data_IF_690167005476
#
_entry.id   IF_690167005476
#
_cell.length_a   1.000
_cell.length_b   1.000
_cell.length_c   1.000
_cell.angle_alpha   90.00
_cell.angle_beta   90.00
_cell.angle_gamma   90.00
#
_symmetry.space_group_name_H-M   'P 1'
#
loop_
_entity.id
_entity.type
_entity.pdbx_description
1 polymer ?
#
# COMPACT_ATOMS: atom_id res chain seq x y z
N UNK A 1 10.93 -35.42 -33.68
CA UNK A 1 11.26 -34.31 -33.64
C UNK A 1 11.48 -34.08 -31.83
N UNK A 2 12.80 -34.06 -31.88
CA UNK A 2 12.97 -33.21 -30.30
C UNK A 2 12.65 -31.82 -30.55
N UNK A 3 11.89 -31.14 -30.02
CA UNK A 3 11.66 -29.94 -29.46
C UNK A 3 13.13 -29.11 -28.86
N UNK A 4 13.21 -28.37 -29.94
CA UNK A 4 14.84 -27.89 -29.53
C UNK A 4 14.41 -26.79 -28.24
N UNK A 5 14.28 -27.23 -26.97
CA UNK A 5 14.43 -26.00 -25.92
C UNK A 5 15.60 -25.14 -26.10
N UNK A 6 15.33 -23.78 -26.63
CA UNK A 6 15.86 -22.66 -26.57
C UNK A 6 16.37 -22.48 -25.21
N UNK A 7 17.78 -23.42 -24.87
CA UNK A 7 17.95 -23.13 -23.40
C UNK A 7 18.00 -21.71 -23.29
N UNK A 8 18.41 -20.52 -22.05
CA UNK A 8 18.36 -19.39 -22.38
C UNK A 8 19.89 -19.24 -21.93
N UNK A 9 20.50 -18.49 -22.53
CA UNK A 9 22.26 -18.25 -22.74
C UNK A 9 22.34 -17.23 -21.66
N UNK A 10 22.78 -16.99 -20.07
CA UNK A 10 22.62 -16.22 -18.95
C UNK A 10 24.27 -15.48 -19.01
N UNK A 11 24.39 -14.82 -20.21
CA UNK A 11 26.20 -13.59 -20.50
C UNK A 11 25.74 -13.21 -20.45
N UNK A 12 27.30 -12.36 -20.68
CA UNK A 12 27.53 -10.84 -20.10
C UNK A 12 26.74 -10.08 -20.98
N UNK A 13 25.35 -9.98 -22.04
CA UNK A 13 24.87 -9.21 -23.06
C UNK A 13 23.76 -9.16 -22.25
N UNK A 14 23.04 -10.75 -21.67
CA UNK A 14 21.76 -10.93 -20.89
C UNK A 14 22.04 -10.12 -19.40
N UNK A 15 23.26 -10.64 -18.53
CA UNK A 15 23.36 -9.37 -17.51
C UNK A 15 23.09 -8.11 -17.73
N UNK A 16 23.58 -7.58 -19.15
CA UNK A 16 23.94 -5.85 -18.77
C UNK A 16 21.99 -5.05 -19.12
N UNK A 17 21.83 -6.51 -20.22
CA UNK A 17 20.22 -6.06 -20.39
C UNK A 17 19.34 -5.64 -19.64
N UNK A 18 19.35 -7.37 -18.16
CA UNK A 18 19.02 -6.85 -16.88
C UNK A 18 19.40 -5.96 -16.07
N UNK A 19 19.86 -4.79 -16.25
CA UNK A 19 20.94 -4.04 -15.55
C UNK A 19 20.03 -2.65 -16.03
N UNK A 20 20.54 -2.51 -17.35
CA UNK A 20 19.91 -1.35 -18.35
C UNK A 20 18.35 -1.45 -17.65
N UNK A 21 17.58 -2.59 -18.15
CA UNK A 21 16.62 -2.61 -17.96
C UNK A 21 15.87 -1.99 -16.29
N UNK A 22 16.43 -2.48 -15.63
CA UNK A 22 16.26 -2.47 -14.08
C UNK A 22 16.54 -0.87 -13.50
N UNK A 23 17.73 -0.25 -14.25
CA UNK A 23 17.72 1.34 -14.35
C UNK A 23 16.01 1.96 -14.60
N UNK A 24 15.44 1.74 -15.75
CA UNK A 24 14.32 2.01 -16.34
C UNK A 24 13.30 1.68 -15.57
N UNK A 25 13.08 0.51 -14.61
CA UNK A 25 12.10 -0.30 -13.91
C UNK A 25 12.13 1.47 -12.48
N UNK A 26 12.93 1.03 -12.03
CA UNK A 26 13.31 2.14 -10.84
C UNK A 26 12.67 3.41 -11.17
N UNK A 27 13.71 4.06 -12.32
CA UNK A 27 13.31 5.31 -12.58
C UNK A 27 11.61 5.23 -13.09
N UNK A 28 11.13 4.91 -13.55
CA UNK A 28 9.88 5.03 -13.93
C UNK A 28 8.54 3.93 -13.08
N UNK A 29 9.27 3.14 -12.10
CA UNK A 29 8.46 2.85 -10.76
C UNK A 29 7.55 1.93 -11.73
N UNK A 30 7.65 0.75 -12.65
CA UNK A 30 7.56 -0.44 -13.43
C UNK A 30 7.59 -1.66 -12.70
N UNK A 31 6.25 -1.88 -11.54
CA UNK A 31 6.32 -3.04 -10.51
C UNK A 31 5.71 -4.08 -11.48
N UNK A 32 5.37 -4.25 -12.48
CA UNK A 32 4.92 -5.41 -13.23
C UNK A 32 6.12 -6.14 -13.98
N UNK A 33 6.85 -5.34 -14.37
CA UNK A 33 8.23 -5.09 -14.92
C UNK A 33 9.41 -6.22 -13.68
N UNK A 34 9.14 -5.03 -12.56
CA UNK A 34 9.92 -5.66 -11.20
C UNK A 34 9.34 -7.19 -10.77
N UNK A 35 8.25 -7.52 -10.84
CA UNK A 35 7.38 -8.57 -10.13
C UNK A 35 7.74 -9.68 -11.44
N UNK A 36 7.78 -9.35 -13.46
CA UNK A 36 7.89 -10.35 -13.87
C UNK A 36 9.33 -10.98 -14.04
N UNK A 37 10.37 -10.06 -13.60
CA UNK A 37 11.66 -10.58 -13.43
C UNK A 37 11.93 -11.07 -12.06
N UNK A 38 11.30 -10.80 -11.12
CA UNK A 38 11.41 -11.97 -9.62
C UNK A 38 10.47 -13.56 -9.76
N UNK A 39 9.82 -13.51 -10.60
CA UNK A 39 8.31 -14.52 -10.79
C UNK A 39 8.81 -15.81 -11.56
N UNK A 40 9.35 -15.20 -13.09
CA UNK A 40 9.94 -15.84 -13.91
C UNK A 40 10.98 -15.59 -14.41
N UNK A 41 12.04 -15.11 -14.55
CA UNK A 41 13.27 -15.00 -14.92
C UNK A 41 14.08 -15.17 -13.79
N UNK A 42 14.28 -15.00 -12.58
CA UNK A 42 14.47 -15.83 -11.28
C UNK A 42 14.92 -17.01 -10.68
N UNK A 43 14.04 -17.59 -10.82
CA UNK A 43 13.71 -19.07 -11.14
C UNK A 43 14.54 -19.77 -11.79
N UNK A 44 14.55 -19.56 -13.45
CA UNK A 44 15.30 -20.20 -14.19
C UNK A 44 16.82 -19.86 -14.07
N UNK A 45 17.18 -18.50 -13.25
CA UNK A 45 18.41 -18.66 -12.84
C UNK A 45 18.61 -19.31 -11.64
N UNK A 46 18.13 -19.92 -11.10
CA UNK A 46 18.43 -20.20 -9.70
C UNK A 46 18.12 -21.81 -10.32
N UNK A 47 17.52 -22.02 -11.25
CA UNK A 47 17.40 -23.53 -11.26
C UNK A 47 19.04 -23.90 -12.65
N UNK A 48 19.65 -23.27 -13.01
CA UNK A 48 20.59 -23.36 -13.95
C UNK A 48 22.39 -23.45 -12.66
N UNK A 49 22.38 -24.59 -12.21
CA UNK A 49 23.75 -24.19 -11.07
C UNK A 49 24.92 -24.44 -11.97
N UNK A 50 24.71 -24.91 -13.32
CA UNK A 50 25.95 -24.62 -14.19
C UNK A 50 26.56 -23.18 -14.43
N UNK A 51 25.67 -21.93 -14.42
CA UNK A 51 25.47 -20.88 -14.66
C UNK A 51 26.10 -20.31 -13.38
N UNK A 52 25.72 -20.53 -12.10
CA UNK A 52 25.98 -20.08 -10.67
C UNK A 52 27.28 -20.44 -10.55
N UNK A 53 27.94 -21.71 -10.76
CA UNK A 53 29.02 -22.47 -10.17
C UNK A 53 30.23 -21.52 -11.03
N UNK A 54 29.74 -21.94 -12.83
CA UNK A 54 30.76 -21.73 -13.63
C UNK A 54 30.74 -20.15 -13.80
N UNK A 55 30.31 -19.14 -13.50
CA UNK A 55 30.29 -17.71 -13.85
C UNK A 55 29.94 -16.94 -12.76
N UNK A 56 30.62 -17.11 -11.30
CA UNK A 56 30.07 -16.50 -10.06
C UNK A 56 29.91 -15.23 -10.06
N UNK A 57 30.98 -14.03 -11.10
CA UNK A 57 30.60 -13.15 -11.41
C UNK A 57 29.31 -12.70 -11.84
N UNK A 58 28.94 -13.13 -12.95
CA UNK A 58 27.86 -12.37 -13.82
C UNK A 58 26.30 -12.77 -12.90
N UNK A 59 26.28 -14.00 -12.00
CA UNK A 59 25.59 -14.63 -10.86
C UNK A 59 25.08 -13.60 -9.88
N UNK A 60 26.26 -12.78 -9.15
CA UNK A 60 26.46 -11.97 -8.02
C UNK A 60 25.65 -10.51 -8.92
N UNK A 61 25.85 -10.10 -10.09
CA UNK A 61 25.05 -8.98 -10.73
C UNK A 61 23.79 -9.32 -10.66
N UNK A 62 23.38 -10.32 -11.31
CA UNK A 62 21.69 -10.37 -11.32
C UNK A 62 21.36 -10.98 -10.05
N UNK A 63 22.13 -11.54 -8.82
CA UNK A 63 21.46 -11.13 -7.87
C UNK A 63 20.78 -10.27 -7.48
N UNK A 64 22.13 -8.90 -7.63
CA UNK A 64 21.70 -7.74 -6.96
C UNK A 64 20.31 -7.05 -8.05
N UNK A 65 20.37 -7.49 -9.03
CA UNK A 65 19.23 -7.25 -10.02
C UNK A 65 18.01 -7.79 -9.55
N UNK A 66 17.94 -8.96 -8.78
CA UNK A 66 16.84 -9.87 -7.82
C UNK A 66 16.32 -8.60 -6.27
N UNK A 67 17.25 -8.53 -5.97
CA UNK A 67 17.72 -8.14 -4.42
C UNK A 67 16.61 -6.08 -5.28
N UNK A 68 17.25 -5.60 -5.68
CA UNK A 68 16.81 -4.13 -6.11
C UNK A 68 14.97 -4.61 -6.73
N UNK A 69 14.89 -5.82 -7.74
CA UNK A 69 13.83 -5.71 -7.53
C UNK A 69 12.41 -6.42 -6.63
N UNK A 70 13.23 -6.97 -5.50
CA UNK A 70 12.57 -7.33 -4.58
C UNK A 70 11.89 -6.26 -3.56
N UNK A 71 13.30 -5.51 -3.67
CA UNK A 71 12.93 -4.31 -3.14
C UNK A 71 11.88 -3.36 -3.57
N UNK A 72 11.75 -2.95 -4.86
CA UNK A 72 10.47 -2.72 -5.42
C UNK A 72 9.12 -2.90 -5.18
N UNK A 73 9.48 -4.47 -4.67
CA UNK A 73 7.78 -4.82 -4.43
C UNK A 73 7.59 -5.34 -3.27
N UNK A 74 8.22 -4.64 -2.12
CA UNK A 74 8.20 -5.10 -0.61
C UNK A 74 6.42 -5.41 -0.59
N UNK A 75 5.89 -4.69 -0.74
CA UNK A 75 3.79 -4.61 -0.66
C UNK A 75 3.69 -6.01 -1.09
N UNK A 76 4.39 -6.79 -1.98
CA UNK A 76 3.74 -8.01 -2.29
C UNK A 76 4.75 -9.33 -1.57
N UNK A 77 5.31 -8.62 -1.13
CA UNK A 77 6.66 -10.20 -0.51
C UNK A 77 6.19 -10.57 1.00
N UNK A 78 6.33 -11.70 1.25
CA UNK A 78 6.36 -12.41 2.32
C UNK A 78 6.83 -12.16 3.46
N UNK A 79 6.09 -11.90 4.55
CA UNK A 79 7.17 -10.76 5.92
C UNK A 79 8.02 -11.33 6.30
N UNK A 80 8.57 -12.63 6.12
CA UNK A 80 9.94 -13.19 6.20
C UNK A 80 11.33 -12.93 5.03
N UNK A 81 10.57 -12.78 4.01
CA UNK A 81 11.18 -12.21 2.76
C UNK A 81 11.74 -10.75 2.98
N UNK A 82 10.75 -10.04 3.26
CA UNK A 82 10.71 -8.44 3.49
C UNK A 82 12.08 -8.40 4.74
N UNK A 83 11.64 -9.15 5.90
CA UNK A 83 12.82 -8.77 7.40
C UNK A 83 13.85 -9.10 6.44
N UNK A 84 14.57 -10.18 5.62
CA UNK A 84 15.57 -10.56 5.37
C UNK A 84 16.23 -9.45 4.38
N UNK A 85 15.55 -9.23 3.69
CA UNK A 85 15.92 -7.48 2.56
C UNK A 85 16.75 -6.90 3.84
N UNK A 86 15.77 -6.51 4.34
CA UNK A 86 16.14 -5.60 5.61
C UNK A 86 17.39 -5.98 6.55
N UNK A 87 17.77 -6.96 6.90
CA UNK A 87 18.76 -7.84 7.53
C UNK A 87 19.57 -7.18 6.66
N UNK A 88 19.70 -7.53 5.68
CA UNK A 88 20.82 -8.02 4.15
C UNK A 88 20.16 -7.29 3.03
N UNK A 89 20.38 -6.59 1.99
CA UNK A 89 19.91 -6.33 0.52
C UNK A 89 19.52 -4.95 0.73
N UNK A 90 19.12 -4.11 1.68
CA UNK A 90 17.95 -2.87 1.65
C UNK A 90 19.21 -1.83 1.64
N UNK A 91 20.43 -2.56 2.04
CA UNK A 91 21.59 -1.21 1.75
C UNK A 91 21.18 -0.54 -0.08
N UNK A 92 21.43 -1.87 -1.08
CA UNK A 92 20.78 -1.38 -2.66
C UNK A 92 20.01 -0.26 -2.82
N UNK A 93 18.32 -0.38 -1.75
CA UNK A 93 17.46 0.91 -1.89
C UNK A 93 18.34 2.31 -1.51
N UNK A 94 19.15 2.36 -0.05
CA UNK A 94 19.78 3.64 0.17
C UNK A 94 20.93 3.60 -0.79
N UNK A 95 21.79 2.97 -2.00
CA UNK A 95 22.66 3.34 -2.61
C UNK A 95 22.13 3.40 -4.23
N UNK A 96 20.85 3.28 -4.14
CA UNK A 96 20.33 3.09 -6.18
C UNK A 96 19.29 3.88 -6.04
N UNK A 97 18.46 4.28 -5.11
CA UNK A 97 16.75 3.96 -5.62
C UNK A 97 16.67 5.44 -4.39
N UNK A 98 17.64 6.09 -3.30
CA UNK A 98 17.06 6.94 -2.61
C UNK A 98 16.65 8.16 -3.37
N UNK A 99 17.05 8.40 -4.88
CA UNK A 99 17.09 10.14 -5.22
C UNK A 99 15.58 9.53 -6.31
N UNK A 100 15.03 8.28 -6.06
CA UNK A 100 14.15 7.92 -7.31
C UNK A 100 12.63 7.71 -6.28
N UNK A 101 12.86 6.97 -4.84
CA UNK A 101 11.96 6.44 -4.40
C UNK A 101 11.84 6.60 -3.31
N UNK A 102 10.72 7.06 -2.45
CA UNK A 102 10.28 6.79 -1.35
C UNK A 102 10.48 5.08 -0.54
N UNK A 103 11.03 4.85 0.24
CA UNK A 103 11.29 3.68 1.08
C UNK A 103 10.00 3.65 1.52
N UNK A 104 9.76 4.73 2.08
CA UNK A 104 8.59 4.20 3.37
C UNK A 104 7.25 3.85 2.32
N UNK A 105 7.16 4.56 1.63
CA UNK A 105 5.49 3.98 0.61
C UNK A 105 5.78 2.81 0.17
N UNK A 106 7.25 1.94 -0.05
CA UNK A 106 7.25 0.80 -0.34
C UNK A 106 6.63 -0.24 0.94
N UNK A 107 6.99 0.32 1.72
CA UNK A 107 6.42 -0.99 3.31
C UNK A 107 4.92 -0.50 3.29
N UNK A 108 4.35 1.10 3.31
CA UNK A 108 3.25 1.28 3.41
C UNK A 108 2.29 0.43 2.61
N UNK A 109 3.16 -0.04 1.55
CA UNK A 109 2.06 -0.94 0.62
C UNK A 109 2.17 -2.71 1.36
N UNK A 110 3.13 -3.01 1.78
CA UNK A 110 2.91 -4.24 2.75
C UNK A 110 1.75 -3.83 4.29
N UNK A 111 2.17 -2.64 5.03
CA UNK A 111 1.40 -2.51 6.08
C UNK A 111 -0.11 -2.47 5.86
N UNK A 112 -0.41 -1.94 4.97
CA UNK A 112 -2.09 -1.40 4.78
C UNK A 112 -2.71 -3.12 4.45
N UNK A 113 -1.70 -4.26 3.80
CA UNK A 113 -2.11 -5.62 3.66
C UNK A 113 -2.67 -5.97 4.66
N UNK A 114 -1.65 -5.61 6.21
CA UNK A 114 -2.04 -6.45 7.17
C UNK A 114 -3.28 -6.05 8.06
N UNK A 115 -4.70 -6.53 8.38
CA UNK A 115 -5.26 -5.77 8.70
C UNK A 115 -5.51 -5.56 10.73
N UNK A 116 -4.39 -6.59 11.05
CA UNK A 116 -4.44 -6.27 12.19
C UNK A 116 -3.49 -4.76 12.95
N UNK A 117 -3.41 -3.82 13.21
CA UNK A 117 -3.18 -2.65 13.48
C UNK A 117 -2.10 -3.02 14.49
N UNK A 118 -2.14 -3.90 15.46
CA UNK A 118 -0.95 -4.48 16.69
C UNK A 118 -0.28 -5.24 15.88
N UNK A 119 -0.77 -6.31 14.91
CA UNK A 119 0.88 -7.04 13.85
C UNK A 119 1.64 -5.81 13.19
N UNK A 120 0.65 -5.15 12.21
CA UNK A 120 1.19 -3.44 11.81
C UNK A 120 2.95 -3.12 12.69
N UNK A 121 3.00 -2.71 14.08
CA UNK A 121 3.21 -2.36 15.03
C UNK A 121 4.44 -3.46 14.73
N UNK A 122 3.91 -4.50 15.36
CA UNK A 122 5.10 -5.46 15.52
C UNK A 122 5.87 -5.96 14.52
N UNK A 123 5.54 -5.94 13.08
CA UNK A 123 5.78 -5.78 11.98
C UNK A 123 7.09 -4.36 11.84
N UNK A 124 6.29 -3.22 12.28
CA UNK A 124 7.33 -2.15 12.07
C UNK A 124 8.81 -2.20 13.04
N UNK A 125 8.51 -2.69 13.77
CA UNK A 125 9.71 -3.02 15.50
C UNK A 125 10.24 -4.39 15.00
N UNK A 126 9.85 -5.35 14.04
CA UNK A 126 10.82 -6.30 13.66
C UNK A 126 11.64 -6.04 11.88
N UNK A 127 10.84 -4.79 11.44
CA UNK A 127 11.94 -4.07 10.55
C UNK A 127 13.24 -3.58 11.08
N UNK A 128 12.59 -2.49 12.35
CA UNK A 128 13.52 -1.84 13.26
C UNK A 128 14.60 -2.72 13.84
N UNK A 129 14.76 -3.61 14.22
CA UNK A 129 15.32 -4.86 14.56
C UNK A 129 16.16 -5.56 13.47
N UNK A 130 15.63 -5.53 12.35
CA UNK A 130 16.66 -6.24 11.30
C UNK A 130 17.45 -5.25 10.45
N UNK A 131 17.18 -3.98 10.47
CA UNK A 131 17.86 -2.46 10.29
C UNK A 131 19.22 -2.63 11.06
N UNK A 132 18.52 -2.75 12.84
CA UNK A 132 20.11 -2.65 13.57
C UNK A 132 20.65 -4.50 13.41
N UNK A 133 20.43 -4.90 12.87
CA UNK A 133 21.25 -6.23 12.76
C UNK A 133 22.55 -5.70 11.17
N UNK A 134 22.00 -4.93 10.52
CA UNK A 134 22.70 -4.58 8.58
C UNK A 134 23.79 -4.21 9.52
N UNK A 135 24.96 -5.22 9.01
CA UNK A 135 26.07 -4.54 8.97
C UNK A 135 26.23 -3.95 7.49
N UNK A 136 25.82 -3.59 6.51
CA UNK A 136 26.12 -3.31 4.72
C UNK A 136 26.52 -1.68 5.36
N UNK A 137 28.14 -1.33 4.43
CA UNK A 137 27.73 0.07 4.12
C UNK A 137 27.40 0.76 3.56
N UNK A 138 26.54 2.23 3.82
CA UNK A 138 26.01 3.08 3.08
C UNK A 138 26.57 4.75 3.02
N UNK A 139 27.80 4.80 3.68
CA UNK A 139 28.85 5.56 3.50
C UNK A 139 30.27 5.46 3.06
N UNK A 140 30.76 6.59 3.32
CA UNK A 140 32.65 5.71 3.01
C UNK A 140 33.12 6.28 4.48
N UNK A 141 32.92 7.43 4.89
CA UNK A 141 33.52 8.31 6.20
C UNK A 141 33.55 6.95 7.48
N UNK A 142 34.28 6.96 8.01
CA UNK A 142 33.54 6.20 9.35
C UNK A 142 33.43 6.71 10.52
N UNK A 143 32.28 6.40 11.32
CA UNK A 143 31.70 6.89 12.43
C UNK A 143 32.61 7.36 13.82
N UNK A 144 32.20 8.07 14.59
CA UNK A 144 33.48 8.70 15.63
C UNK A 144 32.39 8.74 16.86
N UNK A 145 32.51 7.64 18.14
CA UNK A 145 31.73 7.94 18.86
C UNK A 145 32.77 7.26 20.51
N UNK A 146 32.74 8.20 21.54
CA UNK A 146 33.44 8.06 22.09
C UNK A 146 34.70 7.87 22.17
N UNK A 147 35.43 8.42 21.25
CA UNK A 147 37.00 8.26 20.73
C UNK A 147 37.09 7.13 19.88
N UNK A 148 36.31 6.01 19.58
CA UNK A 148 36.69 4.85 19.43
C UNK A 148 35.31 5.21 17.40
N UNK A 149 36.31 4.97 16.53
CA UNK A 149 35.91 4.49 15.09
C UNK A 149 34.87 3.15 15.04
N UNK A 150 34.11 3.41 14.43
CA UNK A 150 33.02 2.14 13.77
C UNK A 150 33.06 2.06 11.85
N UNK A 151 32.97 1.31 11.58
CA UNK A 151 32.20 1.27 10.62
C UNK A 151 30.91 1.64 9.87
N UNK A 152 30.62 2.40 8.51
CA UNK A 152 29.95 3.20 8.44
C UNK A 152 28.51 2.28 7.77
N UNK A 153 27.73 1.53 8.39
CA UNK A 153 26.92 0.61 8.37
C UNK A 153 25.95 0.93 8.81
N UNK A 154 24.50 0.63 8.56
CA UNK A 154 23.46 0.92 8.37
C UNK A 154 23.27 1.11 10.04
N UNK A 155 23.28 -0.52 10.75
CA UNK A 155 23.61 -0.54 11.92
C UNK A 155 24.35 0.54 12.83
N UNK A 156 25.10 1.01 12.64
CA UNK A 156 26.32 2.17 13.10
C UNK A 156 25.70 3.34 13.38
N UNK A 157 25.01 3.73 12.00
CA UNK A 157 24.56 5.23 11.43
C UNK A 157 23.23 5.34 12.45
N UNK A 158 22.16 4.45 12.84
CA UNK A 158 21.08 4.33 13.78
C UNK A 158 21.75 3.91 15.02
N UNK A 159 22.23 3.53 15.46
CA UNK A 159 23.02 3.67 16.93
C UNK A 159 23.76 4.91 17.35
N UNK A 160 24.47 5.60 16.25
CA UNK A 160 24.98 6.61 16.18
C UNK A 160 24.09 7.93 16.85
N UNK A 161 22.33 8.02 15.87
CA UNK A 161 21.98 8.82 15.85
C UNK A 161 20.90 8.56 16.95
N UNK A 162 20.26 7.37 17.42
CA UNK A 162 19.78 7.17 18.66
C UNK A 162 20.23 7.17 20.08
N UNK A 163 21.86 7.18 19.86
CA UNK A 163 22.83 7.56 21.26
C UNK A 163 22.88 9.27 21.73
N UNK A 164 22.53 9.96 20.15
CA UNK A 164 22.66 11.63 19.91
C UNK A 164 21.42 12.16 20.45
N UNK A 165 19.92 11.90 19.76
CA UNK A 165 18.98 11.70 20.13
C UNK A 165 18.20 11.44 20.77
N UNK A 166 18.05 10.53 21.22
CA UNK A 166 17.27 9.21 22.19
C UNK A 166 16.56 8.08 21.14
N UNK A 167 16.15 7.12 22.09
CA UNK A 167 15.63 6.05 21.57
C UNK A 167 13.82 6.23 21.08
N UNK A 168 13.13 6.99 22.07
CA UNK A 168 11.84 7.68 21.88
C UNK A 168 11.77 8.25 20.03
N UNK A 169 10.04 8.69 19.97
CA UNK A 169 9.63 9.69 18.96
C UNK A 169 10.17 10.51 19.34
N UNK A 170 10.53 11.04 18.11
CA UNK A 170 11.19 12.28 17.94
C UNK A 170 11.17 13.37 16.67
N UNK A 171 10.84 14.80 17.31
CA UNK A 171 10.33 15.87 16.43
C UNK A 171 11.59 16.21 15.74
N UNK A 172 10.75 16.71 13.93
CA UNK A 172 11.68 16.70 13.04
C UNK A 172 12.78 17.63 13.41
N UNK A 173 12.66 18.81 14.30
CA UNK A 173 13.69 19.63 14.73
C UNK A 173 14.94 19.12 15.28
N UNK A 174 14.67 18.10 16.34
CA UNK A 174 15.95 16.97 16.71
C UNK A 174 16.66 16.11 15.60
N UNK A 175 15.54 15.69 14.68
CA UNK A 175 16.04 15.50 13.53
C UNK A 175 16.89 15.99 12.67
N UNK A 176 16.49 17.10 12.44
CA UNK A 176 17.49 18.16 11.64
C UNK A 176 18.38 18.54 12.51
N UNK A 177 18.07 18.99 13.70
CA UNK A 177 19.63 19.07 14.44
C UNK A 177 20.57 18.17 14.58
N UNK A 178 20.38 16.55 14.58
CA UNK A 178 21.09 16.15 14.31
C UNK A 178 21.70 15.83 12.86
N UNK A 179 21.27 15.78 12.12
CA UNK A 179 21.72 15.61 10.29
C UNK A 179 22.87 17.04 10.43
N UNK A 180 22.50 18.24 11.00
CA UNK A 180 23.45 19.54 10.83
C UNK A 180 24.75 19.84 11.82
N UNK A 181 24.08 19.16 13.03
CA UNK A 181 25.08 19.65 13.92
C UNK A 181 25.85 18.08 14.27
N UNK A 182 25.40 16.90 13.84
CA UNK A 182 26.77 16.06 14.38
C UNK A 182 27.63 15.93 13.83
N UNK A 183 29.14 15.61 14.37
CA UNK A 183 30.39 15.62 13.61
C UNK A 183 30.42 14.29 12.86
N UNK A 184 29.67 13.33 12.88
CA UNK A 184 29.93 12.45 11.66
C UNK A 184 28.87 13.13 10.63
N UNK A 185 27.71 13.40 10.59
CA UNK A 185 26.89 14.47 9.43
C UNK A 185 27.48 15.57 8.84
N UNK A 186 28.54 15.78 9.63
CA UNK A 186 29.13 17.38 9.03
C UNK A 186 30.21 16.48 7.80
N UNK A 187 30.81 15.23 8.14
CA UNK A 187 32.00 14.76 7.24
C UNK A 187 31.29 14.29 5.82
N UNK A 188 30.55 14.54 5.74
CA UNK A 188 29.15 13.34 4.75
C UNK A 188 29.10 14.58 3.72
N UNK A 189 29.17 13.84 2.51
CA UNK A 189 28.90 14.22 0.95
C UNK A 189 27.69 14.56 0.61
N UNK A 190 26.83 15.44 -0.14
CA UNK A 190 25.67 15.71 -0.45
C UNK A 190 24.52 14.68 -0.60
N UNK A 191 25.40 13.47 -1.63
CA UNK A 191 24.48 12.74 -1.57
C UNK A 191 24.26 11.21 -0.24
N UNK A 192 25.80 11.24 0.14
CA UNK A 192 25.34 10.90 1.76
C UNK A 192 24.53 10.95 2.65
N UNK A 193 24.59 12.45 2.78
CA UNK A 193 23.57 13.64 3.59
C UNK A 193 22.16 12.61 3.07
N UNK A 194 21.66 12.20 1.97
CA UNK A 194 20.84 12.23 1.22
C UNK A 194 20.33 10.94 1.63
N UNK A 195 21.11 9.88 2.03
CA UNK A 195 21.48 8.48 2.30
C UNK A 195 21.01 8.44 3.87
N UNK A 196 21.43 8.97 4.68
CA UNK A 196 21.35 9.10 6.33
C UNK A 196 20.17 9.49 6.75
N UNK A 197 19.98 10.58 5.80
CA UNK A 197 18.61 11.39 6.13
C UNK A 197 17.49 10.50 5.62
N UNK A 198 17.35 9.54 4.69
CA UNK A 198 16.77 8.68 4.10
C UNK A 198 16.07 7.96 5.20
N UNK A 199 17.72 6.93 5.94
CA UNK A 199 17.84 5.94 6.68
C UNK A 199 16.56 6.34 7.93
N UNK A 200 17.35 7.61 8.52
CA UNK A 200 16.63 8.25 9.62
C UNK A 200 15.29 8.56 10.21
N UNK A 201 14.98 8.89 8.73
CA UNK A 201 13.62 9.00 8.60
C UNK A 201 12.33 8.07 7.89
N UNK A 202 12.73 7.40 7.17
CA UNK A 202 12.22 6.01 7.72
C UNK A 202 12.23 5.04 9.05
N UNK A 203 13.64 4.84 9.66
CA UNK A 203 13.48 4.55 10.72
C UNK A 203 12.45 4.98 11.92
N UNK A 204 12.57 6.85 11.80
CA UNK A 204 11.53 7.27 12.54
C UNK A 204 10.03 6.96 12.43
N UNK A 205 9.53 7.23 11.09
CA UNK A 205 8.48 6.38 10.98
C UNK A 205 8.25 5.12 10.99
N UNK A 206 9.30 4.37 11.27
CA UNK A 206 8.71 2.71 12.00
C UNK A 206 8.30 2.89 13.13
N UNK A 207 8.24 4.10 14.22
CA UNK A 207 8.06 4.08 15.64
C UNK A 207 6.67 4.72 15.67
N UNK A 208 5.97 5.13 14.89
CA UNK A 208 4.32 5.75 14.88
C UNK A 208 3.09 4.67 14.65
N UNK A 209 2.68 4.31 15.71
CA UNK A 209 1.59 3.32 16.05
C UNK A 209 0.25 3.42 14.84
N UNK A 210 0.46 2.24 14.20
CA UNK A 210 -0.79 2.17 13.26
C UNK A 210 -2.04 2.23 14.12
N UNK A 211 -2.32 2.36 15.43
CA UNK A 211 -3.79 2.26 16.62
C UNK A 211 -3.56 3.89 16.50
N UNK A 212 -2.75 4.82 15.88
CA UNK A 212 -2.83 6.48 16.66
C UNK A 212 -3.18 7.17 14.77
N UNK A 213 -3.73 8.21 14.60
CA UNK A 213 -4.08 8.66 13.61
C UNK A 213 -2.98 9.11 13.05
N UNK A 214 -1.37 9.63 13.49
CA UNK A 214 -0.13 10.05 12.95
C UNK A 214 0.45 8.79 12.18
N UNK A 215 -0.06 7.46 12.84
CA UNK A 215 0.56 6.37 12.04
C UNK A 215 -0.19 5.04 11.54
N UNK A 216 -1.12 5.58 11.39
CA UNK A 216 -2.57 4.98 10.10
C UNK A 216 -1.92 5.23 8.54
N UNK A 217 -1.23 4.07 8.18
CA UNK A 217 -0.56 3.79 6.80
C UNK A 217 -1.91 4.60 6.02
N UNK A 218 -3.25 4.29 5.98
CA UNK A 218 -4.10 4.27 5.08
C UNK A 218 -4.84 6.38 4.94
N UNK A 219 -5.02 6.25 4.10
CA UNK A 219 -5.83 7.57 3.78
C UNK A 219 -7.09 7.21 3.49
N UNK A 220 -7.64 8.37 4.37
CA UNK A 220 -9.33 8.32 4.42
C UNK A 220 -9.94 9.50 3.56
N UNK A 221 -10.67 9.28 2.70
CA UNK A 221 -11.09 10.56 2.16
C UNK A 221 -12.27 11.38 2.70
N UNK A 222 -12.33 12.41 3.46
CA UNK A 222 -13.70 13.34 3.82
C UNK A 222 -14.20 13.65 2.80
N UNK A 223 -15.38 14.27 3.34
CA UNK A 223 -16.39 15.13 3.00
C UNK A 223 -16.60 16.54 4.23
N UNK A 224 -15.92 17.67 3.96
CA UNK A 224 -16.48 18.32 5.30
C UNK A 224 -16.78 19.81 4.74
N UNK A 225 -17.29 20.96 5.21
CA UNK A 225 -18.39 21.87 4.13
C UNK A 225 -18.47 21.67 3.29
N UNK A 226 -18.89 21.23 2.14
CA UNK A 226 -18.76 20.92 0.63
C UNK A 226 -17.46 20.77 0.13
N UNK A 227 -16.64 20.33 0.86
CA UNK A 227 -15.16 20.22 0.11
C UNK A 227 -14.13 18.76 0.65
N UNK A 228 -14.39 18.42 -0.50
CA UNK A 228 -13.18 16.75 0.01
C UNK A 228 -11.73 17.63 0.32
N UNK A 229 -11.68 16.02 1.10
CA UNK A 229 -10.29 16.48 2.14
C UNK A 229 -9.78 14.88 2.31
N UNK A 230 -8.50 14.70 2.76
CA UNK A 230 -8.07 13.29 3.03
C UNK A 230 -7.18 13.99 4.21
N UNK A 231 -7.06 12.56 5.20
CA UNK A 231 -6.75 12.48 6.55
C UNK A 231 -5.95 11.46 5.89
N UNK A 232 -4.24 11.95 6.49
CA UNK A 232 -3.10 10.87 6.06
C UNK A 232 -1.93 11.42 7.18
N UNK A 233 -1.44 10.30 7.37
CA UNK A 233 -0.70 10.67 8.45
C UNK A 233 -0.95 11.38 9.77
N UNK A 234 -1.88 11.34 9.88
CA UNK A 234 -2.48 12.16 11.21
C UNK A 234 -2.28 13.95 10.64
N UNK A 235 -2.98 14.16 9.55
CA UNK A 235 -2.76 15.61 8.64
C UNK A 235 -4.29 15.40 7.51
N UNK A 236 -4.61 16.44 7.91
CA UNK A 236 -5.99 16.80 6.55
C UNK A 236 -5.03 17.59 5.54
N UNK A 237 -4.97 16.95 4.64
CA UNK A 237 -4.68 17.52 3.07
C UNK A 237 -5.87 17.73 2.72
N UNK A 238 -5.74 18.99 1.50
CA UNK A 238 -6.91 18.95 0.65
C UNK A 238 -6.45 18.71 -0.48
N UNK A 239 -7.46 18.31 -1.62
CA UNK A 239 -7.13 17.85 -2.63
C UNK A 239 -6.09 18.83 -3.58
N UNK A 240 -5.49 18.49 -4.05
CA UNK A 240 -4.43 19.31 -5.26
C UNK A 240 -5.60 20.17 -5.72
N UNK A 241 -5.15 21.43 -5.96
CA UNK A 241 -6.50 22.70 -6.30
C UNK A 241 -6.19 22.36 -7.99
N UNK A 242 -5.16 21.60 -8.71
CA UNK A 242 -5.75 21.83 -10.46
C UNK A 242 -6.64 20.30 -10.31
N UNK A 243 -6.54 19.35 -9.69
CA UNK A 243 -7.48 18.28 -9.24
C UNK A 243 -8.80 18.93 -8.85
N UNK A 244 -9.12 19.62 -8.17
CA UNK A 244 -10.10 20.20 -7.49
C UNK A 244 -10.65 20.88 -8.16
N UNK A 245 -10.11 21.75 -9.56
CA UNK A 245 -10.67 22.66 -10.54
C UNK A 245 -11.08 21.57 -11.38
N UNK A 246 -10.35 20.80 -11.90
CA UNK A 246 -11.01 19.67 -12.74
C UNK A 246 -11.78 19.10 -12.42
N UNK A 247 -11.92 18.70 -11.01
CA UNK A 247 -13.37 18.04 -10.82
C UNK A 247 -14.13 19.12 -10.70
N UNK A 248 -14.08 20.64 -10.61
CA UNK A 248 -15.12 21.40 -10.57
C UNK A 248 -15.55 21.68 -11.56
N UNK A 249 -14.59 21.93 -13.26
CA UNK A 249 -15.09 21.59 -14.48
C UNK A 249 -15.81 20.95 -14.73
N UNK A 250 -15.36 19.40 -13.89
CA UNK A 250 -16.68 18.29 -14.79
C UNK A 250 -17.96 18.60 -13.73
N UNK A 251 -17.50 18.68 -12.77
CA UNK A 251 -18.92 19.31 -11.88
C UNK A 251 -19.39 20.76 -12.48
N UNK A 252 -19.08 21.40 -13.23
CA UNK A 252 -19.79 22.65 -13.53
C UNK A 252 -20.28 21.92 -15.23
N UNK A 253 -19.41 21.00 -15.94
CA UNK A 253 -20.12 20.29 -16.80
C UNK A 253 -21.66 19.69 -16.92
N UNK A 254 -21.81 19.25 -16.24
CA UNK A 254 -22.69 18.21 -15.49
C UNK A 254 -24.23 18.96 -15.39
N UNK A 255 -25.86 18.03 -15.89
CA UNK A 255 -26.55 18.78 -15.59
C UNK A 255 -26.91 18.86 -14.02
N UNK A 256 -27.95 19.72 -13.51
CA UNK A 256 -28.69 19.49 -12.54
C UNK A 256 -28.92 17.98 -11.40
N UNK A 257 -29.38 17.02 -12.77
CA UNK A 257 -30.18 15.52 -12.09
C UNK A 257 -28.76 14.90 -12.45
N UNK A 258 -27.80 14.82 -13.23
CA UNK A 258 -26.71 14.15 -13.25
C UNK A 258 -25.12 14.56 -12.23
N UNK A 259 -25.37 15.99 -11.74
CA UNK A 259 -24.54 16.36 -10.68
C UNK A 259 -24.86 16.28 -9.17
N UNK A 260 -26.52 15.77 -9.06
CA UNK A 260 -27.14 15.03 -8.18
C UNK A 260 -26.89 13.68 -8.13
N UNK A 261 -26.51 13.33 -8.90
CA UNK A 261 -26.17 11.52 -9.00
C UNK A 261 -24.74 11.50 -9.00
N UNK A 262 -24.41 12.22 -9.75
CA UNK A 262 -22.44 12.04 -8.99
C UNK A 262 -21.76 12.58 -7.80
N UNK A 263 -22.67 13.57 -7.08
CA UNK A 263 -21.78 14.14 -6.14
C UNK A 263 -23.11 14.41 -5.07
N UNK A 264 -24.11 13.87 -4.77
CA UNK A 264 -25.33 13.48 -4.35
C UNK A 264 -26.15 15.08 -4.16
N UNK A 265 -26.84 15.25 -3.52
CA UNK A 265 -27.73 16.54 -3.41
C UNK A 265 -26.64 17.70 -2.55
N UNK A 266 -26.65 18.68 -3.16
CA UNK A 266 -26.35 20.02 -2.31
C UNK A 266 -26.83 19.83 -0.67
N UNK A 267 -26.13 19.31 0.05
CA UNK A 267 -26.29 19.71 1.50
C UNK A 267 -25.55 20.77 1.86
N UNK A 268 -26.32 21.97 2.29
CA UNK A 268 -25.90 23.06 2.49
C UNK A 268 -24.87 23.58 3.75
N UNK A 269 -23.80 23.33 3.41
CA UNK A 269 -22.46 23.27 4.21
C UNK A 269 -22.93 24.66 5.52
N UNK A 270 -23.40 24.86 6.68
CA UNK A 270 -23.72 25.31 7.43
C UNK A 270 -21.89 26.59 7.54
N UNK A 271 -22.11 27.53 6.97
CA UNK A 271 -21.09 28.69 6.63
C UNK A 271 -20.56 28.73 8.50
N UNK A 272 -19.35 28.01 7.93
CA UNK A 272 -18.09 27.90 9.58
C UNK A 272 -18.28 26.82 9.93
N UNK A 273 -18.81 25.89 9.06
CA UNK A 273 -18.35 24.04 9.69
C UNK A 273 -16.50 23.37 9.34
N UNK A 274 -16.58 24.34 8.87
CA UNK A 274 -14.72 24.05 8.51
C UNK A 274 -13.90 24.70 9.11
N UNK A 275 -14.38 26.46 9.78
CA UNK A 275 -13.59 26.69 10.41
C UNK A 275 -13.85 26.41 12.25
N UNK A 276 -15.07 26.01 12.55
CA UNK A 276 -15.19 24.43 13.51
C UNK A 276 -14.31 23.46 13.71
N UNK A 277 -14.81 22.80 12.36
CA UNK A 277 -13.89 21.96 12.23
C UNK A 277 -12.28 21.53 12.80
N UNK A 278 -11.53 22.67 11.63
CA UNK A 278 -10.48 22.87 11.92
C UNK A 278 -9.53 23.35 13.05
N UNK A 279 -10.45 24.04 14.28
CA UNK A 279 -10.05 24.51 15.75
C UNK A 279 -10.51 22.94 16.50
N UNK A 280 -11.23 22.17 16.06
CA UNK A 280 -11.08 21.19 16.76
C UNK A 280 -10.03 19.54 16.29
N UNK A 281 -9.43 20.06 15.34
CA UNK A 281 -8.55 19.18 14.55
C UNK A 281 -8.49 17.89 15.21
N UNK A 282 -8.01 18.02 16.39
CA UNK A 282 -7.52 16.39 17.22
C UNK A 282 -8.41 15.58 17.86
N UNK A 283 -9.19 16.35 18.27
CA UNK A 283 -10.56 15.62 18.50
C UNK A 283 -10.90 14.70 17.39
N UNK A 284 -11.56 16.27 16.10
CA UNK A 284 -11.95 15.01 15.35
C UNK A 284 -11.19 14.17 14.07
N UNK A 285 -9.58 14.34 14.16
CA UNK A 285 -8.93 12.60 13.86
C UNK A 285 -8.85 11.86 14.44
N UNK A 286 -8.85 11.55 16.39
CA UNK A 286 -9.28 10.78 16.92
C UNK A 286 -10.54 10.33 16.67
N UNK A 287 -11.47 10.93 16.36
CA UNK A 287 -13.15 10.57 15.96
C UNK A 287 -13.12 9.74 14.69
N UNK A 288 -12.31 9.96 13.77
CA UNK A 288 -12.62 9.62 12.20
C UNK A 288 -11.86 8.38 12.50
N UNK A 289 -10.75 8.29 13.04
CA UNK A 289 -9.53 7.43 12.86
C UNK A 289 -10.60 5.83 13.62
N UNK A 290 -10.89 6.42 14.83
CA UNK A 290 -11.74 5.30 15.74
C UNK A 290 -13.28 4.90 14.62
N UNK A 291 -13.77 5.55 14.11
CA UNK A 291 -14.71 5.38 13.29
C UNK A 291 -13.96 4.18 12.13
N UNK A 292 -13.00 4.99 11.66
CA UNK A 292 -12.30 3.95 10.42
C UNK A 292 -11.97 2.27 10.94
N UNK A 293 -11.43 2.25 12.22
CA UNK A 293 -10.70 1.10 12.67
C UNK A 293 -11.90 0.57 12.68
N UNK A 294 -13.02 0.96 13.23
CA UNK A 294 -14.08 0.21 13.42
C UNK A 294 -13.75 -1.32 14.96
N UNK A 295 -14.83 -1.96 15.07
CA UNK A 295 -14.83 -3.29 15.94
C UNK A 295 -13.46 -4.09 16.17
N UNK A 296 -12.89 -3.84 16.88
CA UNK A 296 -11.62 -5.00 16.89
C UNK A 296 -11.59 -6.43 17.35
N UNK A 297 -13.15 -6.87 18.03
CA UNK A 297 -13.35 -8.57 18.13
C UNK A 297 -13.82 -8.91 16.70
N UNK A 298 -14.58 -8.09 15.49
CA UNK A 298 -14.36 -8.83 14.24
C UNK A 298 -13.26 -8.60 13.38
N UNK A 299 -12.48 -7.52 13.81
CA UNK A 299 -10.70 -7.50 13.30
C UNK A 299 -10.31 -9.05 13.50
N UNK A 300 -10.23 -9.44 14.41
CA UNK A 300 -9.41 -10.49 15.39
C UNK A 300 -10.02 -11.43 14.32
N UNK A 301 -11.35 -11.71 14.39
CA UNK A 301 -12.57 -12.80 13.92
C UNK A 301 -12.04 -12.85 12.37
N UNK A 302 -12.34 -11.93 11.69
CA UNK A 302 -11.90 -11.84 10.37
C UNK A 302 -10.26 -12.40 9.54
N UNK A 303 -9.45 -11.83 10.78
CA UNK A 303 -7.81 -12.31 10.52
C UNK A 303 -8.07 -13.95 11.13
N UNK A 304 -8.53 -14.46 11.85
CA UNK A 304 -8.59 -15.85 11.68
C UNK A 304 -9.24 -16.46 10.81
N UNK A 305 -10.04 -16.16 10.04
CA UNK A 305 -10.97 -16.89 8.59
C UNK A 305 -9.78 -16.21 7.73
N UNK A 306 -9.16 -15.20 7.76
CA UNK A 306 -7.99 -15.20 6.20
C UNK A 306 -7.37 -16.25 6.62
N UNK A 307 -6.43 -16.67 8.04
CA UNK A 307 -5.23 -17.54 8.03
C UNK A 307 -5.67 -18.78 7.68
N UNK A 308 -7.40 -19.19 7.85
CA UNK A 308 -7.33 -19.88 7.10
C UNK A 308 -7.39 -20.30 5.41
N UNK A 309 -7.70 -18.74 4.73
CA UNK A 309 -7.69 -18.93 3.39
C UNK A 309 -6.42 -18.60 2.57
N UNK A 310 -5.65 -18.28 3.45
CA UNK A 310 -4.26 -17.66 3.04
C UNK A 310 -3.23 -18.83 2.19
N UNK A 311 -3.59 -19.98 2.20
CA UNK A 311 -3.26 -20.86 1.08
C UNK A 311 -4.00 -21.97 0.45
N UNK A 312 -5.24 -21.03 0.10
CA UNK A 312 -6.38 -21.31 -1.01
C UNK A 312 -5.82 -20.97 -2.10
N UNK A 313 -5.96 -21.95 -3.36
CA UNK A 313 -5.79 -21.47 -4.42
C UNK A 313 -6.62 -20.04 -5.27
N UNK A 314 -6.89 -20.23 -5.79
CA UNK A 314 -7.57 -19.04 -6.47
C UNK A 314 -9.04 -19.37 -7.17
N UNK A 315 -9.26 -20.52 -7.09
CA UNK A 315 -10.58 -20.85 -7.29
C UNK A 315 -11.40 -21.67 -6.22
N UNK A 316 -10.45 -22.27 -5.34
CA UNK A 316 -10.81 -22.08 -3.79
C UNK A 316 -11.23 -21.05 -3.04
N UNK A 317 -10.47 -19.76 -3.34
CA UNK A 317 -10.99 -18.63 -2.72
C UNK A 317 -12.54 -18.34 -3.48
N UNK A 318 -12.47 -18.01 -4.49
CA UNK A 318 -13.71 -18.04 -5.01
C UNK A 318 -15.07 -18.53 -4.87
N UNK A 319 -14.83 -20.15 -4.43
CA UNK A 319 -15.62 -20.90 -4.15
C UNK A 319 -16.03 -20.74 -2.52
N UNK A 320 -15.16 -20.17 -1.47
CA UNK A 320 -15.10 -20.09 -0.44
C UNK A 320 -16.25 -18.98 -0.28
N UNK A 321 -15.45 -17.98 -0.78
CA UNK A 321 -16.17 -16.48 -0.74
C UNK A 321 -17.34 -16.72 -1.01
N UNK A 322 -18.14 -17.54 -2.25
CA UNK A 322 -19.28 -17.23 -2.50
C UNK A 322 -20.11 -18.49 -1.66
N UNK A 323 -19.55 -19.16 -0.72
CA UNK A 323 -20.45 -20.52 -0.13
C UNK A 323 -20.48 -19.23 1.48
N UNK A 324 -19.06 -18.50 1.82
CA UNK A 324 -19.52 -17.59 2.84
C UNK A 324 -20.84 -16.48 2.79
N UNK A 325 -20.89 -15.76 1.36
CA UNK A 325 -22.06 -15.08 0.91
C UNK A 325 -23.15 -15.60 1.56
N UNK A 326 -23.28 -16.83 0.74
CA UNK A 326 -24.70 -17.67 0.64
C UNK A 326 -24.90 -17.89 2.41
N UNK A 327 -24.19 -18.14 3.34
CA UNK A 327 -24.19 -18.08 4.52
C UNK A 327 -24.62 -17.21 5.44
N UNK A 328 -24.26 -15.93 5.18
CA UNK A 328 -23.87 -15.17 5.41
C UNK A 328 -23.20 -14.97 6.57
N UNK A 329 -22.18 -15.23 6.80
CA UNK A 329 -20.92 -15.35 7.42
C UNK A 329 -20.13 -13.85 7.12
N UNK A 330 -20.26 -13.29 7.75
CA UNK A 330 -19.62 -11.65 7.59
C UNK A 330 -18.01 -12.00 7.35
N UNK A 331 -17.64 -12.90 8.70
CA UNK A 331 -16.58 -12.83 8.96
C UNK A 331 -15.42 -13.43 7.66
N UNK A 332 -16.29 -14.48 7.55
CA UNK A 332 -15.52 -15.16 6.43
C UNK A 332 -15.74 -14.44 4.85
N UNK A 333 -16.46 -13.75 4.47
CA UNK A 333 -17.15 -13.01 3.70
C UNK A 333 -15.97 -11.44 3.48
N UNK A 334 -15.52 -11.52 4.66
CA UNK A 334 -14.58 -9.99 4.62
C UNK A 334 -13.29 -10.46 4.29
N UNK A 335 -12.80 -11.83 5.24
CA UNK A 335 -11.50 -12.34 4.97
C UNK A 335 -11.32 -12.70 3.74
N UNK A 336 -12.43 -13.47 2.88
CA UNK A 336 -12.14 -13.67 1.39
C UNK A 336 -12.17 -12.83 0.81
N UNK A 337 -12.61 -10.93 0.53
CA UNK A 337 -12.76 -9.97 -0.06
C UNK A 337 -11.67 -9.90 -0.07
N UNK A 338 -10.63 -9.51 1.18
CA UNK A 338 -9.64 -8.69 1.49
C UNK A 338 -8.32 -10.30 0.83
N UNK A 339 -8.08 -11.06 0.84
CA UNK A 339 -7.43 -12.11 0.06
C UNK A 339 -7.82 -11.75 -1.39
N UNK A 340 -8.71 -11.66 -1.71
CA UNK A 340 -9.32 -11.42 -3.02
C UNK A 340 -8.73 -9.97 -3.92
N UNK A 341 -9.01 -9.17 -3.10
CA UNK A 341 -8.24 -7.91 -3.12
C UNK A 341 -7.10 -8.22 -3.24
N UNK A 342 -5.97 -8.64 -2.65
CA UNK A 342 -4.77 -8.04 -2.37
C UNK A 342 -4.24 -9.46 -3.57
N UNK A 343 -4.72 -9.89 -3.67
CA UNK A 343 -4.02 -10.78 -4.94
C UNK A 343 -4.39 -10.53 -6.43
N UNK A 344 -5.23 -9.36 -6.69
CA UNK A 344 -5.90 -8.42 -7.45
C UNK A 344 -7.11 -9.55 -7.96
N UNK A 345 -7.03 -10.32 -7.90
CA UNK A 345 -8.27 -11.59 -8.38
C UNK A 345 -10.11 -10.78 -8.24
N UNK A 346 -10.43 -9.54 -7.18
CA UNK A 346 -11.79 -9.31 -7.36
C UNK A 346 -11.88 -9.04 -8.63
N UNK A 347 -11.40 -8.35 -8.81
CA UNK A 347 -12.00 -8.05 -10.65
C UNK A 347 -12.05 -8.96 -11.53
N UNK A 348 -11.24 -9.77 -11.98
CA UNK A 348 -11.16 -10.54 -12.46
C UNK A 348 -12.15 -11.71 -12.38
N UNK A 349 -12.66 -11.84 -11.21
CA UNK A 349 -13.93 -12.79 -10.22
C UNK A 349 -15.04 -12.53 -10.81
N UNK A 350 -14.98 -11.18 -11.13
CA UNK A 350 -16.52 -10.60 -11.67
C UNK A 350 -16.66 -11.36 -12.96
N UNK A 351 -15.47 -10.76 -13.59
CA UNK A 351 -15.03 -10.73 -15.40
C UNK A 351 -15.34 -12.07 -15.72
N UNK A 352 -14.40 -12.77 -15.37
CA UNK A 352 -13.85 -14.36 -15.57
C UNK A 352 -14.93 -15.36 -15.16
N UNK A 353 -15.51 -15.28 -14.11
CA UNK A 353 -16.40 -16.41 -13.64
C UNK A 353 -18.23 -16.27 -14.14
N UNK A 354 -18.14 -16.62 -15.24
CA UNK A 354 -19.80 -16.92 -16.00
C UNK A 354 -21.02 -17.10 -15.13
N UNK A 355 -20.84 -17.45 -14.10
CA UNK A 355 -21.66 -17.96 -13.04
C UNK A 355 -22.10 -16.68 -12.31
N UNK A 356 -21.37 -15.90 -11.36
CA UNK A 356 -21.32 -15.07 -11.02
C UNK A 356 -21.91 -13.78 -12.03
N UNK A 357 -21.04 -13.59 -12.91
CA UNK A 357 -21.48 -12.57 -14.00
C UNK A 357 -22.56 -12.32 -14.34
N UNK A 358 -22.97 -13.41 -14.66
CA UNK A 358 -24.45 -13.31 -15.18
C UNK A 358 -25.68 -13.46 -14.11
N UNK A 359 -25.41 -13.44 -13.02
CA UNK A 359 -26.38 -13.52 -11.85
C UNK A 359 -26.44 -12.27 -11.56
N UNK A 360 -24.78 -11.29 -11.48
CA UNK A 360 -24.89 -9.67 -11.04
C UNK A 360 -25.45 -9.42 -12.68
N UNK A 361 -25.25 -9.20 -13.62
CA UNK A 361 -25.96 -8.51 -15.02
C UNK A 361 -27.52 -8.90 -14.70
N UNK A 362 -27.83 -10.00 -14.31
CA UNK A 362 -29.26 -10.26 -13.51
C UNK A 362 -30.39 -9.06 -12.60
N UNK A 363 -28.98 -8.98 -11.65
CA UNK A 363 -29.17 -8.34 -10.47
C UNK A 363 -29.47 -6.48 -11.00
N UNK A 364 -28.16 -6.24 -11.48
CA UNK A 364 -28.38 -4.80 -12.06
C UNK A 364 -29.44 -4.58 -13.14
N UNK A 365 -29.85 -5.71 -14.13
CA UNK A 365 -30.96 -4.99 -14.97
C UNK A 365 -32.06 -4.58 -13.95
N UNK A 366 -32.57 -5.45 -13.15
CA UNK A 366 -34.14 -5.91 -12.21
C UNK A 366 -33.66 -4.32 -11.56
N UNK A 367 -32.31 -3.88 -10.90
CA UNK A 367 -32.38 -2.39 -9.76
C UNK A 367 -32.18 -1.30 -10.60
N UNK A 368 -31.28 -1.36 -11.44
CA UNK A 368 -31.32 -0.24 -12.35
C UNK A 368 -31.84 -0.72 -13.75
N UNK A 369 -31.18 -0.81 -14.95
CA UNK A 369 -31.62 -1.15 -16.27
C UNK A 369 -30.75 -1.99 -17.18
N UNK A 370 -31.29 -2.55 -18.61
CA UNK A 370 -30.76 -3.21 -18.86
C UNK A 370 -29.59 -2.80 -19.82
N UNK A 371 -29.63 -1.43 -19.83
CA UNK A 371 -27.84 -0.69 -20.41
C UNK A 371 -26.83 -1.10 -19.07
N UNK A 372 -27.24 -0.52 -17.88
CA UNK A 372 -26.25 -0.20 -17.09
C UNK A 372 -25.76 -2.34 -16.91
N UNK A 373 -26.58 -3.39 -17.15
CA UNK A 373 -26.37 -4.35 -17.03
C UNK A 373 -25.37 -5.19 -18.36
N UNK A 374 -25.55 -4.65 -19.26
CA UNK A 374 -24.81 -4.88 -20.57
C UNK A 374 -23.28 -4.14 -20.30
N UNK A 375 -23.14 -3.15 -19.74
CA UNK A 375 -21.94 -2.54 -20.07
C UNK A 375 -21.39 -2.92 -18.86
N UNK A 376 -22.28 -3.50 -17.38
CA UNK A 376 -21.40 -4.90 -16.51
C UNK A 376 -20.60 -5.72 -17.37
N UNK A 377 -20.97 -6.51 -18.14
CA UNK A 377 -21.02 -7.50 -18.51
C UNK A 377 -19.73 -7.98 -19.16
N UNK A 378 -19.08 -6.29 -19.63
CA UNK A 378 -18.26 -6.14 -20.28
C UNK A 378 -16.89 -5.64 -19.73
N UNK A 379 -17.48 -4.57 -19.11
CA UNK A 379 -16.42 -4.19 -17.89
C UNK A 379 -16.66 -4.67 -16.66
N UNK A 380 -16.56 -5.57 -15.98
CA UNK A 380 -17.29 -5.92 -14.62
C UNK A 380 -15.80 -5.57 -13.45
N UNK A 381 -14.74 -5.44 -13.94
CA UNK A 381 -13.71 -4.86 -13.54
C UNK A 381 -13.44 -3.67 -13.17
N UNK A 382 -14.17 -2.67 -13.45
CA UNK A 382 -14.45 -1.12 -13.54
C UNK A 382 -14.54 -1.00 -12.09
N UNK A 383 -14.10 0.22 -11.36
CA UNK A 383 -14.27 0.73 -10.14
C UNK A 383 -15.94 1.03 -9.60
N UNK A 384 -16.54 1.40 -10.46
CA UNK A 384 -18.51 1.41 -10.68
C UNK A 384 -19.03 -0.15 -10.07
N UNK A 385 -18.33 -0.95 -10.81
CA UNK A 385 -18.93 -1.86 -10.77
C UNK A 385 -18.25 -2.94 -9.64
N UNK A 386 -16.90 -2.79 -9.56
CA UNK A 386 -16.67 -3.16 -8.24
C UNK A 386 -17.01 -2.37 -7.06
N UNK A 387 -17.76 -1.25 -6.71
CA UNK A 387 -18.44 -0.74 -5.79
C UNK A 387 -20.04 -0.78 -5.63
N UNK A 388 -20.46 -1.23 -6.99
CA UNK A 388 -21.67 -2.07 -6.69
C UNK A 388 -22.00 -3.46 -6.14
N UNK A 389 -20.45 -4.12 -6.63
CA UNK A 389 -21.00 -5.46 -6.03
C UNK A 389 -20.43 -5.61 -4.56
N UNK A 390 -19.45 -4.75 -3.62
CA UNK A 390 -19.50 -4.75 -2.55
C UNK A 390 -20.09 -4.16 -2.01
N UNK A 391 -21.01 -2.90 -2.21
CA UNK A 391 -22.81 -1.96 -1.70
C UNK A 391 -23.41 -3.52 -1.47
N UNK A 392 -23.48 -3.93 -3.07
CA UNK A 392 -24.31 -5.19 -2.89
C UNK A 392 -23.96 -6.98 -1.59
N UNK A 393 -23.34 -7.33 -1.57
CA UNK A 393 -22.60 -8.32 -0.54
C UNK A 393 -22.89 -7.27 0.88
N UNK A 394 -22.23 -6.30 1.14
CA UNK A 394 -22.27 -6.02 2.02
C UNK A 394 -23.19 -5.73 2.76
N UNK A 395 -24.31 -4.72 2.04
CA UNK A 395 -25.50 -4.21 2.39
C UNK A 395 -26.55 -5.34 2.55
N UNK A 396 -26.77 -5.84 1.23
CA UNK A 396 -28.07 -6.43 0.95
C UNK A 396 -28.08 -8.19 1.36
N UNK A 397 -26.72 -8.53 0.78
CA UNK A 397 -26.68 -10.27 1.88
C UNK A 397 -26.23 -10.36 2.64
N UNK A 398 -25.39 -9.08 2.76
CA UNK A 398 -24.80 -9.75 4.81
C UNK A 398 -25.64 -8.77 5.73
N UNK A 399 -26.42 -7.92 4.92
CA UNK A 399 -27.33 -7.35 6.02
C UNK A 399 -26.74 -5.59 7.06
N UNK A 400 -25.55 -5.30 6.44
CA UNK A 400 -25.02 -4.25 7.26
C UNK A 400 -25.03 -3.08 6.79
N UNK A 401 -25.01 -2.35 7.80
CA UNK A 401 -25.69 -0.97 7.80
C UNK A 401 -25.09 0.10 7.05
N UNK A 402 -25.53 1.10 6.15
CA UNK A 402 -24.36 1.75 5.12
C UNK A 402 -23.20 1.97 5.31
N UNK A 403 -23.19 3.12 6.94
CA UNK A 403 -21.81 3.16 7.01
C UNK A 403 -20.78 2.05 7.66
N UNK A 404 -21.52 1.26 7.96
CA UNK A 404 -20.75 -0.44 8.09
C UNK A 404 -19.60 -0.62 6.61
N UNK A 405 -20.82 -0.60 5.74
CA UNK A 405 -20.77 -1.35 4.13
C UNK A 405 -19.37 -0.30 3.83
N UNK A 406 -19.85 0.67 3.63
CA UNK A 406 -18.99 2.03 2.96
C UNK A 406 -17.69 1.82 4.10
N UNK A 407 -17.49 1.69 5.31
CA UNK A 407 -16.19 2.01 6.09
C UNK A 407 -15.46 0.54 5.06
N UNK A 408 -16.01 -0.58 4.92
CA UNK A 408 -15.53 -1.93 4.89
C UNK A 408 -14.70 -1.35 2.94
N UNK A 409 -16.02 -1.16 2.37
CA UNK A 409 -15.40 -0.59 1.08
C UNK A 409 -14.10 -0.13 1.36
N UNK A 410 -14.63 1.10 1.69
CA UNK A 410 -13.25 2.49 2.07
C UNK A 410 -11.53 1.28 1.88
N UNK A 411 -11.98 0.72 3.61
CA UNK A 411 -10.63 -0.27 3.49
C UNK A 411 -10.27 -0.88 2.87
N UNK A 412 -10.97 -2.03 2.06
CA UNK A 412 -10.73 -2.71 0.44
C UNK A 412 -9.83 -1.38 -0.62
N UNK A 413 -10.59 -0.55 -0.96
CA UNK A 413 -10.25 0.42 -1.60
C UNK A 413 -8.69 1.38 -1.50
N UNK A 414 -8.58 1.21 -0.34
CA UNK A 414 -7.30 1.50 0.21
C UNK A 414 -5.97 -0.07 -0.14
N UNK A 415 -6.78 -1.27 -0.34
CA UNK A 415 -5.68 -2.32 -0.54
C UNK A 415 -5.60 -2.10 -2.15
N UNK A 416 -6.55 -1.41 -3.03
CA UNK A 416 -6.88 -1.71 -4.43
C UNK A 416 -5.24 -0.08 -4.63
N UNK A 417 -5.86 1.07 -4.38
CA UNK A 417 -5.11 2.08 -4.44
C UNK A 417 -3.62 1.65 -4.31
N UNK A 418 -3.11 1.04 -2.83
CA UNK A 418 -1.65 0.46 -3.05
C UNK A 418 -1.30 -0.43 -4.05
N UNK A 419 -2.01 -1.35 -4.54
CA UNK A 419 -2.12 -2.22 -5.75
C UNK A 419 -1.27 -1.14 -6.85
N UNK A 420 -1.41 0.26 -7.44
CA UNK A 420 -1.67 0.97 -8.28
C UNK A 420 -2.99 1.30 -9.01
N UNK A 421 -4.31 1.09 -8.10
CA UNK A 421 -5.25 1.30 -8.92
C UNK A 421 -5.78 2.19 -7.98
N UNK A 422 -5.08 3.64 -8.42
CA UNK A 422 -5.55 5.20 -7.37
C UNK A 422 -7.02 5.25 -7.57
N UNK A 423 -7.65 5.26 -8.68
CA UNK A 423 -9.25 5.52 -8.56
C UNK A 423 -9.90 5.03 -7.42
N UNK A 424 -9.15 4.10 -7.10
CA UNK A 424 -10.01 3.12 -6.36
C UNK A 424 -10.60 3.93 -4.94
N UNK A 425 -9.77 5.11 -4.73
CA UNK A 425 -9.87 5.38 -3.50
C UNK A 425 -10.85 6.73 -3.29
N UNK A 426 -12.10 6.53 -4.39
CA UNK A 426 -13.25 6.50 -4.72
C UNK A 426 -14.51 5.62 -4.81
N UNK A 427 -14.19 4.55 -4.13
CA UNK A 427 -14.85 3.03 -3.31
C UNK A 427 -15.87 4.05 -2.03
N UNK A 428 -15.43 4.82 -0.95
CA UNK A 428 -16.12 5.31 0.00
C UNK A 428 -15.49 6.33 0.49
N UNK A 429 -16.37 7.02 1.02
CA UNK A 429 -15.96 8.64 1.88
C UNK A 429 -16.28 8.46 3.39
N UNK A 430 -15.79 9.23 4.08
CA UNK A 430 -15.92 9.90 5.86
C UNK A 430 -16.55 10.62 5.23
N UNK A 431 -18.09 11.12 5.90
CA UNK A 431 -18.60 12.41 5.93
C UNK A 431 -18.43 12.78 6.89
N UNK A 432 -18.03 14.01 7.55
CA UNK A 432 -17.92 14.83 8.68
C UNK A 432 -19.38 15.23 9.02
N UNK A 433 -20.04 15.18 8.24
CA UNK A 433 -21.51 15.78 8.72
C UNK A 433 -22.41 14.83 9.94
N UNK A 434 -23.17 13.82 8.84
CA UNK A 434 -23.49 12.59 9.34
C UNK A 434 -22.33 12.09 10.13
N UNK A 435 -21.35 11.87 10.30
CA UNK A 435 -20.58 11.43 11.56
C UNK A 435 -20.09 9.86 11.05
N UNK A 436 -20.15 9.42 9.83
CA UNK A 436 -20.50 8.33 9.28
C UNK A 436 -19.32 7.82 7.55
N UNK A 437 -19.63 7.05 7.16
CA UNK A 437 -18.91 6.62 6.02
C UNK A 437 -20.08 6.42 5.05
N UNK A 438 -20.02 6.82 3.95
CA UNK A 438 -21.22 6.95 2.56
C UNK A 438 -20.20 6.04 1.72
N UNK A 439 -21.16 5.33 0.85
CA UNK A 439 -20.42 5.43 -0.30
C UNK A 439 -20.07 6.74 -1.51
N UNK A 440 -19.29 6.36 -2.36
CA UNK A 440 -19.41 7.50 -3.49
C UNK A 440 -20.61 7.18 -4.55
N UNK A 441 -21.53 8.06 -4.56
CA UNK A 441 -22.20 7.60 -5.23
C UNK A 441 -22.35 7.88 -7.27
N UNK A 442 -22.84 7.19 -8.59
CA UNK A 442 -22.25 7.89 -9.06
C UNK A 442 -23.09 9.18 -10.27
#
# INVERSE_FOLDING_TARGET
MAKATNKIIFDENFVRGCEERTKEVIRFNMLEEARFFTLHVWPEILADKEFQTGLPALYRRLERIYKINSILQLGRLPEEEILSLFESGIELYFLEMVDNLNLWELVKGKLITIMDLQARNDFKKNISKALLRNKHLITRNKLRRDEKEYEPSITNWLVDYTSAVGVGLNSVVKINEYLTRNENCQKLSDPEKNIVRSLIIFYERLKYSSQEPDGLEESITLFSGGQWQVLREGRFEDFDPKVVKLLGDYEKSLSPEERKQVFGAEETAEPGAKAAFLSAEESARQEIFSAYAGDAGRQKAVLAEEEKLKKADKFKLRDEFMAAVQDKNINKTMAAFRVLARSGDLGSFLKEDAKLNKFMAGVWEKKFNKALAAEFIKNADQLKFVRLFLRYILEERLGLGTSDAARLGLQLGNIFVNLGKKEYNKIAYYDVGSKGFKWFEE
#
